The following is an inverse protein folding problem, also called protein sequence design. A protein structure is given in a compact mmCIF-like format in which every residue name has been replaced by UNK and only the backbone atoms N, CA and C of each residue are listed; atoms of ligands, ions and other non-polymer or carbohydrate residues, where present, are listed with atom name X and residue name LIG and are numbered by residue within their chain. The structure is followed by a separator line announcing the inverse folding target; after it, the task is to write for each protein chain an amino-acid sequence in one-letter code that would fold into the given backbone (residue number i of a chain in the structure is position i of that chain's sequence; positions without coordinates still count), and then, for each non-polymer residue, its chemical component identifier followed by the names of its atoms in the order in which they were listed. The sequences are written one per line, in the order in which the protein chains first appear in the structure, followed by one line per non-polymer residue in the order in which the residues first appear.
data_IF_130384570841
#
_entry.id   IF_130384570841
#
_cell.length_a   1.000
_cell.length_b   1.000
_cell.length_c   1.000
_cell.angle_alpha   90.00
_cell.angle_beta   90.00
_cell.angle_gamma   90.00
#
_symmetry.space_group_name_H-M   'P 1'
#
loop_
_entity.id
_entity.type
_entity.pdbx_description
1 polymer ?
#
# COMPACT_ATOMS: atom_id res chain seq x y z
N UNK A 1 -0.64 13.79 -17.15
CA UNK A 1 0.65 13.18 -17.76
C UNK A 1 0.73 13.84 -19.48
N UNK A 2 0.04 14.56 -19.86
CA UNK A 2 0.32 14.92 -21.66
C UNK A 2 0.61 16.19 -21.07
N UNK A 3 0.62 17.06 -19.87
CA UNK A 3 1.23 18.35 -19.93
C UNK A 3 2.34 18.06 -19.57
N UNK A 4 2.96 17.32 -19.38
CA UNK A 4 4.45 16.93 -18.54
C UNK A 4 5.32 17.96 -17.52
N UNK A 5 3.98 18.87 -17.17
CA UNK A 5 3.67 19.27 -15.26
C UNK A 5 4.33 18.05 -14.10
N UNK A 6 5.24 18.30 -13.45
CA UNK A 6 5.26 17.81 -12.23
C UNK A 6 3.98 17.95 -11.11
N UNK A 7 3.63 17.42 -10.56
CA UNK A 7 2.47 17.75 -9.70
C UNK A 7 2.57 16.50 -8.46
N UNK A 8 3.73 16.31 -8.13
CA UNK A 8 4.04 15.42 -6.72
C UNK A 8 3.40 15.61 -5.67
N UNK A 9 2.17 16.88 -5.13
CA UNK A 9 1.73 16.74 -3.97
C UNK A 9 0.03 16.35 -4.27
N UNK A 10 -0.31 16.36 -5.44
CA UNK A 10 -1.99 16.26 -5.91
C UNK A 10 -1.71 14.96 -6.17
N UNK A 11 -0.49 14.31 -7.07
CA UNK A 11 -0.57 12.97 -7.15
C UNK A 11 0.03 11.97 -5.81
N UNK A 12 0.42 12.91 -4.91
CA UNK A 12 0.58 12.20 -3.51
C UNK A 12 -0.64 11.92 -2.72
N UNK A 13 -1.50 13.04 -2.88
CA UNK A 13 -3.16 13.02 -2.31
C UNK A 13 -3.83 12.00 -3.19
N UNK A 14 -3.85 12.03 -4.31
CA UNK A 14 -4.82 11.23 -4.81
C UNK A 14 -4.57 9.61 -4.40
N UNK A 15 -3.40 9.35 -4.85
CA UNK A 15 -2.54 7.61 -4.57
C UNK A 15 -3.24 7.18 -2.85
N UNK A 16 -2.69 8.23 -1.94
CA UNK A 16 -3.40 7.91 -0.72
C UNK A 16 -4.82 8.18 0.12
N UNK A 17 -5.67 8.29 -1.17
CA UNK A 17 -6.50 8.30 -1.63
C UNK A 17 -8.06 7.38 -1.74
N UNK A 18 -6.97 6.73 -2.67
CA UNK A 18 -7.29 5.35 -3.40
C UNK A 18 -7.06 4.10 -1.73
N UNK A 19 -5.59 3.99 -1.59
CA UNK A 19 -4.97 3.57 -0.72
C UNK A 19 -6.07 3.31 0.68
N UNK A 20 -6.49 5.01 0.82
CA UNK A 20 -7.65 4.38 2.34
C UNK A 20 -8.56 4.08 2.34
N UNK A 21 -9.20 4.08 0.42
CA UNK A 21 -10.58 3.37 0.55
C UNK A 21 -10.53 2.31 -0.35
N UNK A 22 -9.26 1.74 -0.20
CA UNK A 22 -9.29 0.24 -0.60
C UNK A 22 -9.91 -0.91 0.89
N UNK A 23 -10.29 -1.77 0.51
CA UNK A 23 -10.57 -3.01 1.70
C UNK A 23 -9.38 -3.09 2.35
N UNK A 24 -9.14 -3.23 3.55
CA UNK A 24 -8.13 -3.67 4.64
C UNK A 24 -7.50 -5.18 4.13
N UNK A 25 -7.62 -5.92 3.25
CA UNK A 25 -6.61 -6.88 2.69
C UNK A 25 -6.61 -6.88 1.12
N UNK A 26 -5.90 -5.98 0.61
CA UNK A 26 -5.06 -6.00 -0.18
C UNK A 26 -4.10 -6.89 -0.72
N UNK A 27 -3.84 -7.20 -1.71
CA UNK A 27 -2.95 -8.21 -2.03
C UNK A 27 -1.68 -7.87 -1.80
N UNK A 28 -1.41 -6.78 -2.15
CA UNK A 28 0.39 -5.65 -2.10
C UNK A 28 0.36 -6.09 -0.24
N UNK A 29 -0.72 -5.73 0.92
CA UNK A 29 -0.34 -5.83 1.76
C UNK A 29 -0.54 -7.21 2.49
N UNK A 30 -1.04 -7.96 1.97
CA UNK A 30 -0.67 -9.82 2.25
C UNK A 30 0.93 -10.33 1.96
N UNK A 31 1.09 -9.87 0.57
CA UNK A 31 2.68 -10.01 0.11
C UNK A 31 3.48 -9.05 1.35
N UNK A 32 3.42 -7.78 1.61
CA UNK A 32 4.47 -7.34 2.47
C UNK A 32 4.38 -8.10 3.63
N UNK A 33 3.46 -8.42 4.29
CA UNK A 33 3.32 -8.93 5.65
C UNK A 33 4.00 -10.43 5.46
N UNK A 34 4.21 -11.24 4.49
CA UNK A 34 4.56 -12.36 4.52
C UNK A 34 5.76 -12.33 4.32
N UNK A 35 6.80 -10.94 3.67
CA UNK A 35 7.95 -11.05 3.09
C UNK A 35 8.84 -10.24 4.75
N UNK A 36 8.28 -9.57 5.32
CA UNK A 36 8.05 -8.98 6.71
C UNK A 36 8.43 -10.44 7.92
N UNK A 37 7.73 -11.40 8.00
CA UNK A 37 7.62 -12.46 8.14
C UNK A 37 8.77 -13.40 8.01
N UNK A 38 9.05 -13.53 6.81
CA UNK A 38 10.13 -14.19 6.00
C UNK A 38 11.36 -13.86 6.91
N UNK A 39 11.55 -12.50 6.50
CA UNK A 39 12.98 -11.90 6.40
C UNK A 39 13.22 -11.19 7.54
N UNK A 40 12.06 -10.84 8.34
CA UNK A 40 12.38 -9.95 9.72
C UNK A 40 11.09 -10.82 10.98
N UNK A 41 11.34 -12.02 10.94
CA UNK A 41 10.49 -12.46 12.13
C UNK A 41 9.48 -11.81 12.70
N UNK A 42 8.54 -11.22 11.61
CA UNK A 42 7.68 -10.19 12.05
C UNK A 42 5.81 -11.53 12.18
N UNK A 43 5.45 -11.61 13.47
CA UNK A 43 4.25 -12.62 13.39
C UNK A 43 3.26 -12.03 12.27
N UNK A 44 2.64 -13.01 11.38
CA UNK A 44 1.33 -12.20 10.79
C UNK A 44 0.10 -12.45 11.92
N UNK A 45 -0.80 -11.61 11.54
CA UNK A 45 -1.98 -11.37 12.29
C UNK A 45 -2.96 -12.36 11.55
N UNK A 46 -3.60 -13.70 11.92
CA UNK A 46 -4.61 -13.91 11.41
C UNK A 46 -5.65 -13.57 11.75
N UNK A 47 -7.06 -12.80 10.52
CA UNK A 47 -7.96 -12.11 10.66
C UNK A 47 -9.06 -13.67 11.73
N UNK A 48 -9.31 -13.49 12.84
CA UNK A 48 -10.38 -14.26 13.44
C UNK A 48 -11.75 -13.55 12.82
#
# INVERSE_FOLDING_TARGET
IDHDVPAPIITLSLIERFRSRREPDSYTDRVLAALRNEFGGHAIKDRG
#
